data_IF_610727594011
#
_entry.id   IF_610727594011
#
_cell.length_a   1.000
_cell.length_b   1.000
_cell.length_c   1.000
_cell.angle_alpha   90.00
_cell.angle_beta   90.00
_cell.angle_gamma   90.00
#
_symmetry.space_group_name_H-M   'P 1'
#
loop_
_entity.id
_entity.type
_entity.pdbx_description
1 polymer ?
#
# COMPACT_ATOMS: atom_id res chain seq x y z
N UNK A 1 4.80 -10.16 -12.12
CA UNK A 1 3.85 -10.02 -11.41
C UNK A 1 2.87 -9.03 -11.72
N UNK A 2 1.75 -9.24 -10.54
CA UNK A 2 0.83 -7.85 -11.20
C UNK A 2 1.44 -6.49 -10.58
N UNK A 3 2.03 -6.55 -9.75
CA UNK A 3 2.29 -5.32 -8.38
C UNK A 3 3.55 -4.86 -8.44
N UNK A 4 4.50 -5.44 -9.77
CA UNK A 4 5.89 -5.29 -9.67
C UNK A 4 6.32 -3.32 -10.04
N UNK A 5 5.17 -2.76 -11.28
CA UNK A 5 5.31 -1.77 -11.48
C UNK A 5 4.95 -0.99 -9.87
N UNK A 6 4.65 -1.03 -9.28
CA UNK A 6 3.65 -0.53 -8.41
C UNK A 6 4.77 0.42 -7.16
N UNK A 7 4.69 1.82 -7.25
CA UNK A 7 5.36 1.95 -6.15
C UNK A 7 4.56 2.77 -5.46
N UNK A 8 5.10 3.48 -4.36
CA UNK A 8 4.25 3.47 -3.48
C UNK A 8 5.04 5.25 -2.26
N UNK A 9 3.93 6.02 -2.23
CA UNK A 9 4.50 7.08 -2.01
C UNK A 9 3.30 7.20 -0.32
N UNK A 10 3.84 7.71 0.93
CA UNK A 10 3.90 7.88 2.13
C UNK A 10 3.51 9.28 2.27
N UNK A 11 2.31 9.34 3.04
CA UNK A 11 1.93 11.19 3.85
C UNK A 11 0.82 11.43 4.20
N UNK A 12 0.76 12.52 4.58
CA UNK A 12 -0.96 12.92 5.35
C UNK A 12 -1.42 13.64 4.28
N UNK A 13 -2.76 13.42 4.21
CA UNK A 13 -3.77 14.19 3.44
C UNK A 13 -3.97 15.70 3.97
N UNK A 14 -4.03 16.74 3.41
CA UNK A 14 -4.15 17.97 3.37
C UNK A 14 -5.47 18.68 3.00
N UNK A 15 -6.08 17.68 1.51
CA UNK A 15 -7.28 18.08 0.98
C UNK A 15 -7.72 17.21 0.12
N UNK A 16 -9.18 17.02 0.07
CA UNK A 16 -9.89 16.28 -0.42
C UNK A 16 -10.80 17.01 -1.47
N UNK A 17 -10.70 16.69 -2.51
CA UNK A 17 -11.41 18.09 -3.95
C UNK A 17 -12.28 16.98 -4.40
N UNK A 18 -13.47 17.19 -4.97
CA UNK A 18 -14.29 16.89 -6.13
C UNK A 18 -13.20 16.64 -7.46
N UNK A 19 -13.14 15.47 -8.23
CA UNK A 19 -12.75 15.58 -9.35
C UNK A 19 -13.77 15.79 -10.52
N UNK A 20 -13.08 15.47 -11.78
CA UNK A 20 -14.25 16.12 -13.00
C UNK A 20 -15.65 15.10 -13.22
N UNK A 21 -15.63 14.29 -11.72
CA UNK A 21 -16.85 14.00 -12.28
C UNK A 21 -17.18 13.53 -10.53
N UNK A 22 -18.48 13.12 -10.65
CA UNK A 22 -18.90 12.92 -8.60
C UNK A 22 -18.31 11.58 -8.23
N UNK A 23 -17.79 10.32 -9.62
CA UNK A 23 -17.12 9.59 -9.14
C UNK A 23 -15.71 9.16 -8.74
N UNK A 24 -14.75 10.55 -8.84
CA UNK A 24 -13.52 11.26 -8.79
C UNK A 24 -13.16 12.12 -7.78
N UNK A 25 -12.22 11.76 -7.20
CA UNK A 25 -11.72 12.66 -6.20
C UNK A 25 -10.03 12.71 -6.25
N UNK A 26 -9.73 14.49 -6.02
CA UNK A 26 -8.47 14.47 -5.85
C UNK A 26 -7.55 14.88 -4.69
N UNK A 27 -7.01 13.88 -3.88
CA UNK A 27 -6.34 13.88 -2.82
C UNK A 27 -5.24 14.13 -2.56
N UNK A 28 -4.47 15.82 -2.28
CA UNK A 28 -3.69 16.37 -1.64
C UNK A 28 -3.23 15.79 -0.60
N UNK A 29 -2.00 15.00 -0.83
CA UNK A 29 -1.14 14.10 0.21
C UNK A 29 0.19 14.77 0.51
N UNK A 30 0.88 15.58 1.71
CA UNK A 30 1.81 16.02 1.84
C UNK A 30 2.77 15.10 2.49
N UNK A 31 3.79 14.68 1.75
CA UNK A 31 4.87 13.92 1.93
C UNK A 31 6.11 14.52 2.75
N UNK A 32 7.05 13.73 3.50
CA UNK A 32 8.11 14.39 4.08
C UNK A 32 8.99 15.73 3.21
N UNK A 33 8.87 15.55 2.03
CA UNK A 33 9.48 16.98 1.06
C UNK A 33 8.38 17.49 -0.16
N UNK A 34 7.46 16.64 -0.17
CA UNK A 34 7.15 17.52 -1.41
C UNK A 34 5.54 17.03 -0.91
N UNK A 35 4.57 17.82 -2.00
CA UNK A 35 2.78 17.69 -1.81
C UNK A 35 2.83 16.97 -3.70
N UNK A 36 2.13 15.71 -3.14
CA UNK A 36 1.66 14.62 -4.30
C UNK A 36 0.13 14.53 -4.34
N UNK A 37 -0.65 15.17 -5.92
CA UNK A 37 -1.82 14.95 -5.82
C UNK A 37 -2.06 13.46 -6.35
N UNK A 38 -3.38 12.87 -5.73
CA UNK A 38 -4.05 11.73 -6.52
C UNK A 38 -5.13 11.66 -6.42
N UNK A 39 -5.62 11.14 -8.03
CA UNK A 39 -6.49 11.13 -8.61
C UNK A 39 -7.48 9.73 -8.29
N UNK A 40 -8.06 9.76 -7.13
CA UNK A 40 -8.96 8.11 -6.62
C UNK A 40 -10.04 8.26 -7.40
N UNK A 41 -10.30 7.16 -7.96
CA UNK A 41 -11.85 6.73 -8.87
C UNK A 41 -12.29 5.51 -8.17
N UNK A 42 -13.42 5.04 -9.03
CA UNK A 42 -14.00 3.92 -8.67
C UNK A 42 -13.53 2.46 -8.84
N UNK A 43 -12.11 2.65 -9.59
CA UNK A 43 -11.45 1.40 -9.64
C UNK A 43 -10.61 1.32 -8.38
N UNK A 44 -9.92 2.84 -7.94
CA UNK A 44 -9.02 2.62 -6.61
C UNK A 44 -9.48 2.15 -5.87
N UNK A 45 -8.55 1.03 -5.26
CA UNK A 45 -8.68 0.24 -4.18
C UNK A 45 -8.49 1.12 -3.08
N UNK A 46 -9.17 1.32 -1.94
CA UNK A 46 -9.30 1.63 -0.53
C UNK A 46 -9.03 0.40 0.58
N UNK A 47 -8.37 0.00 1.04
CA UNK A 47 -8.20 -0.83 2.06
C UNK A 47 -9.27 -0.72 2.98
N UNK A 48 -9.99 -1.75 3.53
CA UNK A 48 -10.57 -1.61 4.71
C UNK A 48 -12.19 -0.98 3.92
N UNK A 49 -12.08 -0.84 2.96
CA UNK A 49 -13.00 0.37 2.52
C UNK A 49 -13.63 1.57 3.45
N UNK A 50 -12.31 1.74 3.59
CA UNK A 50 -12.51 3.36 5.01
C UNK A 50 -12.66 4.51 4.23
N UNK A 51 -13.46 5.58 4.53
CA UNK A 51 -13.32 6.87 4.26
C UNK A 51 -12.49 7.26 4.28
N UNK A 52 -11.34 8.15 3.14
CA UNK A 52 -10.40 8.74 3.94
C UNK A 52 -11.21 10.64 4.04
N UNK A 53 -10.25 10.90 4.38
CA UNK A 53 -10.13 12.25 5.44
C UNK A 53 -8.85 13.26 5.58
N UNK A 54 -9.03 14.43 5.70
CA UNK A 54 -7.99 15.42 6.01
C UNK A 54 -7.27 14.60 6.96
N UNK A 55 -5.82 14.69 7.31
CA UNK A 55 -5.41 14.41 8.40
C UNK A 55 -5.17 12.96 8.57
N UNK A 56 -5.06 12.34 7.77
CA UNK A 56 -5.19 10.65 7.72
C UNK A 56 -3.90 10.70 7.39
N UNK A 57 -2.74 9.70 7.68
CA UNK A 57 -1.52 9.26 6.96
C UNK A 57 -1.95 7.98 6.30
N UNK A 58 -1.18 7.89 5.26
CA UNK A 58 -1.71 6.95 4.21
C UNK A 58 -0.77 6.63 3.34
N UNK A 59 -0.50 5.43 2.67
CA UNK A 59 0.08 4.68 1.29
C UNK A 59 -0.73 4.73 0.49
N UNK A 60 -0.28 5.41 -0.75
CA UNK A 60 -0.77 5.61 -2.11
C UNK A 60 0.08 4.81 -3.02
N UNK A 61 -0.52 3.73 -3.75
CA UNK A 61 0.24 2.96 -4.15
C UNK A 61 -0.04 3.35 -6.10
N UNK A 62 0.38 3.20 -6.80
CA UNK A 62 0.42 3.66 -7.98
C UNK A 62 1.33 2.87 -9.10
N UNK A 63 0.71 2.90 -9.78
CA UNK A 63 1.73 2.12 -11.70
C UNK A 63 2.32 3.06 -12.17
N UNK A 64 3.62 3.02 -12.33
CA UNK A 64 4.45 3.37 -13.05
C UNK A 64 4.53 3.66 -14.25
N UNK A 65 4.28 3.29 -15.26
CA UNK A 65 3.64 2.20 -16.10
C UNK A 65 2.63 3.15 -16.74
N UNK A 66 1.85 3.85 -15.91
CA UNK A 66 0.64 4.88 -16.25
C UNK A 66 1.21 6.26 -16.69
N UNK A 67 0.75 6.58 -17.70
CA UNK A 67 0.99 8.17 -18.22
C UNK A 67 0.78 9.12 -17.09
N UNK A 68 2.02 9.97 -16.23
CA UNK A 68 1.83 10.87 -15.59
C UNK A 68 1.53 12.73 -15.96
N UNK A 69 0.70 13.13 -16.09
CA UNK A 69 0.88 14.68 -16.75
C UNK A 69 2.27 15.28 -15.99
N UNK A 70 2.63 15.93 -16.78
CA UNK A 70 4.05 16.98 -16.02
C UNK A 70 3.32 18.62 -15.63
N UNK A 71 2.29 18.66 -14.49
CA UNK A 71 1.93 19.33 -13.82
C UNK A 71 2.93 19.58 -12.32
N UNK A 72 3.11 20.61 -11.65
CA UNK A 72 3.09 20.98 -10.41
C UNK A 72 1.72 21.08 -9.40
N UNK A 73 1.72 20.23 -8.45
CA UNK A 73 2.26 19.14 -8.13
C UNK A 73 2.19 17.90 -8.81
N UNK A 74 2.88 16.93 -8.86
CA UNK A 74 2.65 15.51 -9.72
C UNK A 74 1.32 15.07 -9.16
N UNK A 75 0.45 14.53 -10.60
CA UNK A 75 -0.90 13.86 -10.37
C UNK A 75 -0.65 12.26 -10.95
N UNK A 76 -0.80 11.59 -9.85
CA UNK A 76 -0.96 10.18 -10.04
C UNK A 76 -2.51 9.30 -10.15
N UNK A 77 -2.50 8.54 -10.93
CA UNK A 77 -3.83 7.54 -10.66
C UNK A 77 -3.40 6.61 -9.50
N UNK A 78 -4.11 6.93 -8.56
CA UNK A 78 -4.38 5.84 -6.99
C UNK A 78 -4.98 4.26 -7.91
N UNK A 79 -3.66 3.30 -7.69
CA UNK A 79 -4.25 2.03 -7.64
C UNK A 79 -5.15 1.56 -6.66
N UNK A 80 -4.02 1.34 -5.65
CA UNK A 80 -4.58 1.04 -4.34
C UNK A 80 -3.92 2.22 -2.89
N UNK A 81 -4.74 2.49 -2.29
CA UNK A 81 -4.52 3.28 -1.03
C UNK A 81 -5.08 2.88 0.26
N UNK A 82 -3.84 2.90 1.39
CA UNK A 82 -3.91 2.46 2.56
C UNK A 82 -3.31 3.17 3.88
N UNK A 83 -4.07 2.75 4.93
CA UNK A 83 -3.96 3.94 6.12
C UNK A 83 -2.85 3.44 6.63
N UNK A 84 -2.30 4.07 7.43
CA UNK A 84 -0.74 3.89 8.39
C UNK A 84 -1.50 4.23 9.83
N UNK A 85 -0.90 3.40 10.87
CA UNK A 85 -0.96 4.16 12.13
C UNK A 85 0.47 4.81 12.51
N UNK A 86 0.67 5.43 13.35
CA UNK A 86 1.69 6.06 13.63
C UNK A 86 3.31 5.35 13.55
N UNK A 87 3.76 5.23 13.21
CA UNK A 87 5.46 4.44 13.02
C UNK A 87 5.46 3.82 11.98
N UNK A 88 4.15 3.42 11.75
CA UNK A 88 3.97 1.86 10.63
C UNK A 88 4.42 2.29 8.99
N UNK A 89 4.82 0.97 8.92
CA UNK A 89 5.23 1.05 6.98
C UNK A 89 4.41 0.08 6.59
N UNK A 90 4.28 0.07 5.25
CA UNK A 90 3.92 -0.75 4.49
C UNK A 90 4.91 -0.87 3.17
N UNK A 91 4.69 -2.15 2.83
CA UNK A 91 5.15 -2.45 1.40
C UNK A 91 4.28 -3.76 0.73
N UNK A 92 4.02 -3.62 -0.78
CA UNK A 92 3.15 -4.34 -1.37
C UNK A 92 4.51 -4.60 -2.36
N UNK A 93 4.83 -6.37 -1.83
CA UNK A 93 5.57 -6.73 -2.73
C UNK A 93 5.49 -8.57 -3.24
N UNK A 94 5.74 -9.33 -4.11
CA UNK A 94 5.77 -10.92 -3.97
C UNK A 94 6.76 -11.78 -2.78
N UNK A 95 6.26 -12.21 -2.32
CA UNK A 95 7.12 -13.51 -1.18
C UNK A 95 7.04 -14.59 -1.68
N UNK A 96 8.58 -15.31 -1.67
CA UNK A 96 8.87 -16.71 -2.27
C UNK A 96 7.97 -17.49 -0.46
N UNK A 97 8.36 -18.76 -1.20
CA UNK A 97 7.93 -19.87 -0.05
C UNK A 97 8.87 -19.55 1.99
N UNK A 98 9.81 -18.85 1.26
CA UNK A 98 10.67 -18.48 2.99
C UNK A 98 9.91 -17.01 3.44
N UNK A 99 8.98 -16.25 2.91
CA UNK A 99 8.64 -15.69 2.96
C UNK A 99 9.42 -14.36 2.99
N UNK A 100 10.53 -14.12 1.65
CA UNK A 100 11.48 -13.28 1.12
C UNK A 100 11.26 -12.41 0.21
N UNK A 101 11.12 -11.08 0.20
CA UNK A 101 10.72 -10.41 -0.89
C UNK A 101 11.55 -10.71 -1.99
N UNK A 102 10.73 -10.60 -3.35
CA UNK A 102 11.50 -10.98 -4.72
C UNK A 102 13.21 -10.38 -4.67
N UNK A 103 12.84 -9.07 -4.65
CA UNK A 103 14.40 -7.98 -4.53
C UNK A 103 15.07 -8.17 -3.18
N UNK A 104 14.48 -8.94 -2.70
CA UNK A 104 15.84 -9.35 -0.87
C UNK A 104 15.68 -7.74 0.34
N UNK A 105 14.85 -6.91 -0.20
CA UNK A 105 14.42 -5.71 0.59
C UNK A 105 13.58 -6.24 2.16
N UNK A 106 13.13 -7.43 2.02
CA UNK A 106 12.61 -7.57 3.34
C UNK A 106 12.22 -9.20 3.52
N UNK A 107 12.45 -9.88 4.13
CA UNK A 107 12.06 -10.85 4.93
C UNK A 107 10.97 -10.94 6.53
N UNK A 108 10.17 -11.89 6.33
CA UNK A 108 8.87 -11.60 7.51
C UNK A 108 9.31 -12.97 8.14
N UNK A 109 9.28 -12.44 9.51
CA UNK A 109 9.17 -13.69 10.69
C UNK A 109 8.12 -13.67 11.34
N UNK A 110 6.56 -14.71 11.10
CA UNK A 110 5.67 -14.13 11.49
C UNK A 110 5.04 -15.04 12.80
N UNK A 111 4.47 -14.16 13.24
CA UNK A 111 4.51 -14.53 15.27
C UNK A 111 2.94 -15.00 14.83
N UNK A 112 2.54 -15.14 15.79
CA UNK A 112 0.66 -15.62 16.16
C UNK A 112 0.47 -14.70 16.45
N UNK A 113 0.75 -13.48 16.66
CA UNK A 113 0.04 -12.12 16.93
C UNK A 113 0.12 -11.69 15.31
N UNK A 114 0.91 -12.27 14.41
CA UNK A 114 0.63 -11.48 13.00
C UNK A 114 -1.25 -11.78 12.19
N UNK A 115 -1.76 -10.40 12.16
CA UNK A 115 -3.15 -10.82 11.21
C UNK A 115 -3.09 -10.86 10.21
N UNK A 116 -3.39 -12.30 9.49
CA UNK A 116 -3.15 -12.37 7.56
C UNK A 116 -4.98 -12.67 7.65
N UNK A 117 -4.72 -11.93 6.38
CA UNK A 117 -6.09 -11.90 5.92
C UNK A 117 -6.32 -11.83 4.55
N UNK A 118 -7.32 -11.63 3.56
CA UNK A 118 -7.50 -11.17 2.30
C UNK A 118 -7.77 -9.76 2.06
N UNK A 119 -8.21 -9.52 0.73
CA UNK A 119 -8.22 -7.84 0.38
C UNK A 119 -9.75 -7.61 1.10
N UNK A 120 -10.67 -8.76 0.86
CA UNK A 120 -12.11 -8.10 1.92
C UNK A 120 -12.04 -8.51 3.12
N UNK A 121 -10.92 -8.44 3.88
CA UNK A 121 -10.90 -8.63 5.15
C UNK A 121 -11.24 -10.31 6.07
N UNK A 122 -11.40 -11.31 5.12
CA UNK A 122 -12.05 -12.45 5.73
C UNK A 122 -10.38 -12.69 6.27
N UNK A 123 -10.67 -14.08 7.18
CA UNK A 123 -9.55 -14.35 7.85
C UNK A 123 -8.85 -15.35 6.58
N UNK A 124 -7.13 -15.55 6.43
CA UNK A 124 -6.87 -16.45 5.65
C UNK A 124 -6.35 -17.73 6.15
N UNK A 125 -6.47 -18.63 6.16
CA UNK A 125 -6.05 -20.01 6.27
C UNK A 125 -4.88 -20.87 5.61
N UNK A 126 -4.34 -20.29 4.79
CA UNK A 126 -3.12 -20.77 4.11
C UNK A 126 -2.17 -20.18 4.39
N UNK A 127 -0.91 -20.86 4.36
CA UNK A 127 0.53 -19.77 3.99
C UNK A 127 0.22 -18.84 2.83
N UNK A 128 1.02 -17.72 3.23
CA UNK A 128 1.16 -16.13 2.73
C UNK A 128 2.08 -16.45 1.87
N UNK A 129 3.28 -17.41 1.70
CA UNK A 129 4.02 -17.64 0.88
C UNK A 129 3.56 -18.34 -0.79
N UNK A 130 4.58 -17.78 -1.47
CA UNK A 130 4.29 -17.82 -3.02
C UNK A 130 3.24 -16.58 -3.00
N UNK A 131 3.11 -15.39 -3.05
CA UNK A 131 1.70 -14.11 -3.16
C UNK A 131 2.30 -13.15 -3.37
N UNK A 132 1.81 -12.13 -3.71
CA UNK A 132 2.06 -10.88 -3.71
C UNK A 132 1.19 -10.39 -2.14
N UNK A 133 1.84 -9.95 -0.94
CA UNK A 133 1.47 -9.40 -0.39
C UNK A 133 1.24 -7.87 0.30
N UNK A 134 0.43 -7.46 0.59
CA UNK A 134 0.70 -5.92 1.59
C UNK A 134 0.87 -6.48 2.57
N UNK A 135 2.29 -5.61 3.25
CA UNK A 135 2.82 -6.07 4.56
C UNK A 135 2.41 -5.28 5.31
N UNK A 136 2.03 -4.78 6.94
CA UNK A 136 1.99 -3.87 7.56
C UNK A 136 3.21 -4.29 8.62
N UNK A 137 4.41 -2.85 9.01
CA UNK A 137 5.17 -3.56 10.20
C UNK A 137 5.64 -1.95 11.04
N UNK A 138 6.65 -2.42 11.61
CA UNK A 138 6.92 -0.68 12.14
C UNK A 138 8.48 -0.39 12.54
N UNK A 139 9.06 -2.08 12.49
CA UNK A 139 10.87 -1.45 12.64
C UNK A 139 11.46 -3.09 12.05
N UNK A 140 12.29 -3.07 11.23
CA UNK A 140 12.91 -3.75 10.95
C UNK A 140 14.49 -4.42 11.53
N UNK A 141 15.43 -5.46 11.47
CA UNK A 141 16.62 -5.74 12.08
C UNK A 141 17.46 -4.81 11.06
N UNK A 142 19.02 -4.49 11.28
CA UNK A 142 19.75 -4.39 10.49
C UNK A 142 20.51 -5.67 9.93
N UNK A 143 20.03 -6.83 9.94
CA UNK A 143 20.54 -8.04 8.85
C UNK A 143 20.46 -7.94 7.81
N UNK A 144 21.05 -8.51 6.55
CA UNK A 144 21.11 -8.89 5.44
C UNK A 144 20.14 -9.97 4.65
N UNK A 145 19.07 -10.13 4.31
CA UNK A 145 18.30 -9.39 4.10
C UNK A 145 17.48 -8.28 5.60
N UNK A 146 16.85 -7.08 5.56
CA UNK A 146 16.27 -6.74 6.70
C UNK A 146 14.99 -7.74 7.27
N UNK A 147 15.38 -7.91 8.61
CA UNK A 147 14.11 -8.99 8.83
C UNK A 147 12.90 -8.59 9.90
N UNK A 148 12.01 -8.46 10.02
CA UNK A 148 10.32 -7.93 10.41
C UNK A 148 9.66 -8.83 11.06
N UNK A 149 9.04 -8.96 11.98
CA UNK A 149 7.93 -9.37 12.65
C UNK A 149 6.38 -9.04 12.08
N UNK A 150 5.80 -8.84 11.15
CA UNK A 150 4.27 -7.79 10.47
C UNK A 150 3.26 -7.95 11.47
N UNK A 151 3.23 -6.73 11.59
CA UNK A 151 1.63 -6.73 12.66
C UNK A 151 0.21 -7.28 11.85
N UNK A 152 0.33 -7.00 10.48
CA UNK A 152 -0.91 -7.45 9.43
C UNK A 152 -0.65 -8.08 7.99
N UNK A 153 -0.68 -8.69 7.48
CA UNK A 153 -0.63 -8.93 6.08
C UNK A 153 -2.11 -8.93 5.68
N UNK A 154 -2.13 -8.38 4.07
CA UNK A 154 -3.32 -9.02 3.27
C UNK A 154 -2.45 -9.29 1.97
N UNK A 155 -3.39 -10.24 2.17
CA UNK A 155 -2.73 -11.15 0.80
C UNK A 155 -3.44 -11.10 -0.44
N UNK A 156 -2.94 -10.46 -1.68
CA UNK A 156 -3.52 -10.42 -2.86
C UNK A 156 -3.57 -11.33 -3.45
N UNK A 157 -4.92 -11.76 -3.05
CA UNK A 157 -5.43 -13.77 -3.97
C UNK A 157 -5.82 -12.89 -5.56
N UNK A 158 -5.53 -13.79 -6.56
CA UNK A 158 -5.95 -13.54 -7.74
C UNK A 158 -7.49 -13.60 -7.77
N UNK A 159 -7.95 -12.63 -8.62
CA UNK A 159 -9.78 -12.60 -8.65
C UNK A 159 -10.03 -14.28 -10.04
N UNK A 160 -10.81 -14.90 -9.23
CA UNK A 160 -11.52 -16.36 -9.70
C UNK A 160 -12.57 -16.11 -10.87
#
# INVERSE_FOLDING_TARGET
>A
MVYSSYQKIIGTIQSIRSGNSCCTQMISVRTESEMVDFVVSQDTEVIDNVRLRRGMRIAAFYDTNLPAPAVFPPQYQAELITSLRRNQEVTLKYFDENLTAEDDSLKLNLSPLTNIETRNGQRFFCSPGNADLLVYYTNTTYSLPPQTTPQRIIVMCPIE
#
